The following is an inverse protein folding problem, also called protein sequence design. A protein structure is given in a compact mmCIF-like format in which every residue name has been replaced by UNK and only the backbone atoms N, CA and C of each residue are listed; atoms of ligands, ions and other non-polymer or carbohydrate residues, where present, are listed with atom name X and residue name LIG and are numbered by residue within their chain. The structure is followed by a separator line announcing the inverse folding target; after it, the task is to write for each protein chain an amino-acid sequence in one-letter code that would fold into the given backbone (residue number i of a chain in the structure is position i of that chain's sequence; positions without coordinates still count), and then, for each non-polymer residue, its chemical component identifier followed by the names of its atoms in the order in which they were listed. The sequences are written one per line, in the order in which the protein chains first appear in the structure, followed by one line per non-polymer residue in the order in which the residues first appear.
data_IF_075464629018
#
_entry.id   IF_075464629018
#
_cell.length_a   1.000
_cell.length_b   1.000
_cell.length_c   1.000
_cell.angle_alpha   90.00
_cell.angle_beta   90.00
_cell.angle_gamma   90.00
#
_symmetry.space_group_name_H-M   'P 1'
#
loop_
_entity.id
_entity.type
_entity.pdbx_description
1 polymer ?
#
# COMPACT_ATOMS: atom_id res chain seq x y z
N UNK A 1 -12.03 -50.68 -12.93
CA UNK A 1 -13.07 -50.57 -11.85
C UNK A 1 -13.93 -49.11 -12.33
N UNK A 2 -15.51 -49.03 -12.63
CA UNK A 2 -15.68 -48.33 -12.93
C UNK A 2 -16.45 -46.98 -12.32
N UNK A 3 -16.39 -46.03 -12.81
CA UNK A 3 -16.76 -45.08 -12.22
C UNK A 3 -17.80 -44.84 -11.96
N UNK A 4 -18.77 -45.34 -11.70
CA UNK A 4 -20.15 -45.70 -11.01
C UNK A 4 -20.02 -46.68 -9.77
N UNK A 5 -18.98 -47.48 -9.33
CA UNK A 5 -19.02 -48.44 -7.96
C UNK A 5 -17.91 -47.43 -6.66
N UNK A 6 -17.26 -45.83 -7.18
CA UNK A 6 -16.91 -45.28 -6.59
C UNK A 6 -18.07 -44.10 -5.85
N UNK A 7 -18.61 -43.85 -6.56
CA UNK A 7 -19.87 -42.66 -5.84
C UNK A 7 -20.79 -44.14 -4.93
N UNK A 8 -20.97 -45.01 -4.76
CA UNK A 8 -21.59 -45.75 -4.21
C UNK A 8 -21.50 -45.81 -2.68
N UNK A 9 -19.77 -45.94 -2.75
CA UNK A 9 -18.76 -45.94 -1.79
C UNK A 9 -18.97 -44.43 -0.94
N UNK A 10 -18.91 -43.61 -1.32
CA UNK A 10 -19.03 -42.39 -1.13
C UNK A 10 -20.01 -41.64 -0.37
N UNK A 11 -20.99 -42.81 -0.80
CA UNK A 11 -22.90 -41.79 -0.40
C UNK A 11 -23.02 -42.64 1.14
N UNK A 12 -22.78 -43.89 0.94
CA UNK A 12 -22.96 -44.78 2.65
C UNK A 12 -21.83 -44.75 3.66
N UNK A 13 -20.80 -43.63 3.47
CA UNK A 13 -19.60 -43.40 4.46
C UNK A 13 -20.27 -42.11 5.76
N UNK A 14 -21.37 -41.57 5.41
CA UNK A 14 -22.04 -40.19 6.13
C UNK A 14 -23.11 -40.71 7.31
N UNK A 15 -23.51 -41.77 7.45
CA UNK A 15 -24.52 -42.01 8.55
C UNK A 15 -24.25 -42.91 9.57
N UNK A 16 -23.13 -42.98 10.25
CA UNK A 16 -22.68 -43.45 11.66
C UNK A 16 -21.60 -42.96 11.96
N UNK A 17 -22.34 -42.37 13.15
CA UNK A 17 -21.78 -41.54 14.85
C UNK A 17 -20.54 -42.05 15.19
N UNK A 18 -20.01 -40.97 15.01
CA UNK A 18 -18.44 -40.55 15.61
C UNK A 18 -18.42 -38.99 16.31
N UNK A 19 -19.07 -38.63 17.33
CA UNK A 19 -18.73 -37.28 18.10
C UNK A 19 -17.25 -37.28 18.37
N UNK A 20 -16.43 -36.85 17.37
CA UNK A 20 -15.06 -36.92 18.14
C UNK A 20 -15.42 -35.39 19.04
N UNK A 21 -15.14 -36.02 20.13
CA UNK A 21 -14.94 -34.87 21.01
C UNK A 21 -13.00 -34.75 20.72
N UNK A 22 -13.34 -33.01 20.06
CA UNK A 22 -12.43 -32.39 19.82
C UNK A 22 -12.45 -31.99 21.20
N UNK A 23 -10.90 -32.31 21.45
CA UNK A 23 -10.52 -31.93 22.62
C UNK A 23 -10.24 -30.37 22.48
N UNK A 24 -11.10 -29.90 23.85
CA UNK A 24 -11.48 -28.59 23.80
C UNK A 24 -9.74 -27.79 23.85
N UNK A 25 -8.67 -28.20 24.20
CA UNK A 25 -7.69 -27.84 23.73
C UNK A 25 -7.09 -27.72 22.56
N UNK A 26 -7.30 -28.34 21.93
CA UNK A 26 -7.38 -28.71 19.86
C UNK A 26 -7.62 -27.29 19.85
N UNK A 27 -9.15 -27.25 20.01
CA UNK A 27 -9.98 -26.23 19.13
C UNK A 27 -9.71 -24.86 19.76
N UNK A 28 -8.86 -24.39 20.99
CA UNK A 28 -8.28 -23.52 21.41
C UNK A 28 -6.55 -23.40 21.25
N UNK A 29 -6.22 -24.15 20.38
CA UNK A 29 -5.02 -24.18 19.95
C UNK A 29 -5.09 -23.56 18.46
N UNK A 30 -6.37 -23.37 17.64
CA UNK A 30 -6.95 -22.78 16.90
C UNK A 30 -7.46 -21.98 16.80
N UNK A 31 -7.15 -21.22 18.08
CA UNK A 31 -7.41 -19.55 18.10
C UNK A 31 -6.41 -18.94 17.38
N UNK A 32 -6.93 -18.64 16.37
CA UNK A 32 -6.12 -17.42 15.65
C UNK A 32 -5.31 -16.57 16.39
N UNK A 33 -4.07 -16.95 16.05
CA UNK A 33 -3.08 -16.38 16.53
C UNK A 33 -2.97 -14.83 15.80
N UNK A 34 -3.91 -14.09 16.57
CA UNK A 34 -4.23 -12.63 16.29
C UNK A 34 -3.16 -12.35 15.26
N UNK A 35 -2.74 -11.98 14.13
CA UNK A 35 -1.37 -12.01 13.92
C UNK A 35 -1.67 -10.17 14.23
N UNK A 36 -0.36 -9.67 15.00
CA UNK A 36 -0.15 -8.87 15.57
C UNK A 36 0.05 -7.69 14.43
N UNK A 37 -1.52 -7.05 13.71
CA UNK A 37 -1.09 -6.42 12.73
C UNK A 37 -1.18 -4.88 13.46
N UNK A 38 0.28 -4.34 12.53
CA UNK A 38 1.06 -3.04 13.15
C UNK A 38 -0.33 -2.03 12.55
N UNK A 39 -0.63 -1.05 13.40
CA UNK A 39 -1.18 0.07 12.64
C UNK A 39 -0.89 0.57 11.97
N UNK A 40 -1.48 1.09 10.38
CA UNK A 40 -0.70 1.41 9.66
C UNK A 40 -0.22 3.01 9.44
N UNK A 41 0.87 3.40 8.50
CA UNK A 41 1.08 4.68 8.95
C UNK A 41 -0.25 5.75 8.65
N UNK A 42 -0.19 6.59 9.24
CA UNK A 42 -1.14 7.77 8.89
C UNK A 42 -2.15 7.00 9.33
N UNK A 43 -2.82 6.19 10.01
CA UNK A 43 -4.25 5.58 10.29
C UNK A 43 -5.69 6.41 10.00
N UNK A 44 -5.36 7.70 11.20
CA UNK A 44 -6.52 8.98 10.78
C UNK A 44 -6.76 9.43 9.53
N UNK A 45 -6.24 9.30 8.86
CA UNK A 45 -6.36 9.27 7.12
C UNK A 45 -7.18 8.20 6.52
N UNK A 46 -8.22 7.77 6.35
CA UNK A 46 -8.34 7.00 5.56
C UNK A 46 -8.46 6.64 4.08
N UNK A 47 -8.08 5.28 4.00
CA UNK A 47 -7.97 4.91 2.46
C UNK A 47 -9.31 5.17 1.56
N UNK A 48 -9.36 6.23 0.62
CA UNK A 48 -10.95 6.26 0.66
C UNK A 48 -11.20 5.66 -0.87
N UNK A 49 -11.47 4.74 -1.41
CA UNK A 49 -11.66 4.21 -2.78
C UNK A 49 -10.02 3.43 -2.95
N UNK A 50 -10.11 3.06 -4.22
CA UNK A 50 -9.16 2.59 -5.31
C UNK A 50 -8.25 3.36 -5.76
N UNK A 51 -6.44 3.43 -6.12
CA UNK A 51 -6.13 3.62 -6.56
C UNK A 51 -6.03 3.25 -8.69
N UNK A 52 -6.39 4.00 -9.45
CA UNK A 52 -6.44 3.58 -10.67
C UNK A 52 -4.73 2.84 -11.33
N UNK A 53 -4.83 2.42 -11.96
CA UNK A 53 -3.76 2.21 -13.04
C UNK A 53 -3.13 3.61 -13.96
N UNK A 54 -1.84 3.58 -13.51
CA UNK A 54 -0.98 4.97 -14.77
C UNK A 54 -1.66 5.82 -15.75
N UNK A 55 -2.16 6.54 -15.71
CA UNK A 55 -2.38 7.56 -17.17
C UNK A 55 -3.93 6.87 -17.25
N UNK A 56 -4.74 6.73 -16.30
CA UNK A 56 -5.91 6.81 -16.17
C UNK A 56 -6.79 8.05 -16.15
N UNK A 57 -7.65 8.05 -16.99
CA UNK A 57 -8.57 9.44 -17.29
C UNK A 57 -9.38 9.35 -16.09
N UNK A 58 -10.22 10.93 -15.57
CA UNK A 58 -10.82 11.15 -14.66
C UNK A 58 -12.01 10.25 -14.73
N UNK A 59 -12.36 9.77 -13.25
CA UNK A 59 -13.14 8.64 -13.21
C UNK A 59 -14.38 8.41 -13.62
N UNK A 60 -15.29 9.55 -13.93
CA UNK A 60 -16.36 9.65 -14.56
C UNK A 60 -16.13 8.82 -16.09
N UNK A 61 -15.03 9.96 -16.87
CA UNK A 61 -14.43 9.42 -17.99
C UNK A 61 -13.95 8.33 -18.18
N UNK A 62 -13.24 7.60 -17.31
CA UNK A 62 -12.46 6.56 -17.10
C UNK A 62 -13.57 5.31 -17.28
N UNK A 63 -14.45 5.48 -16.46
CA UNK A 63 -16.14 4.16 -16.38
C UNK A 63 -16.36 3.95 -17.87
N UNK A 64 -16.69 5.55 -17.99
CA UNK A 64 -17.38 5.55 -19.68
C UNK A 64 -17.02 5.05 -20.42
N UNK A 65 -15.40 4.87 -20.49
CA UNK A 65 -14.41 4.46 -21.53
C UNK A 65 -14.04 2.19 -21.37
N UNK A 66 -14.01 2.42 -20.19
CA UNK A 66 -13.44 1.03 -19.43
C UNK A 66 -14.18 -0.11 -19.84
N UNK A 67 -14.24 -1.00 -20.75
CA UNK A 67 -14.67 -2.16 -20.90
C UNK A 67 -14.56 -3.51 -20.50
N UNK A 68 -13.87 -3.50 -19.36
CA UNK A 68 -13.27 -4.15 -18.30
C UNK A 68 -12.45 -5.68 -19.23
N UNK A 69 -11.58 -5.27 -20.20
CA UNK A 69 -11.37 -6.13 -20.87
C UNK A 69 -10.27 -7.19 -20.55
N UNK A 70 -9.36 -6.19 -19.26
CA UNK A 70 -8.26 -7.29 -18.41
C UNK A 70 -6.69 -7.16 -18.59
N UNK A 71 -6.56 -6.27 -20.92
CA UNK A 71 -5.51 -6.13 -20.80
C UNK A 71 -4.20 -5.55 -20.29
N UNK A 72 -4.70 -4.43 -19.95
CA UNK A 72 -4.00 -3.76 -18.25
C UNK A 72 -3.00 -4.65 -17.77
N UNK A 73 -3.88 -5.42 -17.01
CA UNK A 73 -3.75 -6.54 -15.78
C UNK A 73 -2.75 -7.44 -16.43
N UNK A 74 -3.10 -7.90 -17.71
CA UNK A 74 -2.08 -8.94 -18.55
C UNK A 74 -0.80 -8.53 -18.51
N UNK A 75 -0.92 -7.05 -19.22
CA UNK A 75 0.73 -6.66 -19.47
C UNK A 75 1.55 -6.17 -18.33
N UNK A 76 0.51 -6.06 -17.16
CA UNK A 76 1.25 -5.72 -15.66
C UNK A 76 2.06 -7.03 -15.30
N UNK A 77 1.18 -7.82 -15.72
CA UNK A 77 1.90 -9.54 -15.31
C UNK A 77 2.82 -10.00 -16.19
N UNK A 78 2.60 -10.08 -16.94
CA UNK A 78 4.01 -9.41 -18.32
C UNK A 78 5.41 -8.70 -18.01
N UNK A 79 4.50 -7.91 -17.26
CA UNK A 79 5.90 -7.03 -16.97
C UNK A 79 6.81 -7.31 -16.05
N UNK A 80 5.84 -7.83 -15.46
CA UNK A 80 6.55 -9.01 -13.57
C UNK A 80 6.39 -7.58 -12.91
N UNK A 81 5.35 -6.47 -12.67
CA UNK A 81 5.21 -5.57 -11.60
C UNK A 81 3.96 -6.11 -11.14
N UNK A 82 3.15 -7.07 -11.48
CA UNK A 82 2.00 -7.48 -10.46
C UNK A 82 1.14 -6.66 -10.41
N UNK A 83 1.22 -5.14 -10.52
CA UNK A 83 0.54 -4.41 -9.13
C UNK A 83 -0.78 -3.89 -9.71
N UNK A 84 -1.42 -4.33 -10.94
CA UNK A 84 -2.31 -4.47 -11.74
C UNK A 84 -3.62 -5.69 -10.48
N UNK A 85 -4.87 -5.49 -10.41
CA UNK A 85 -6.08 -6.38 -10.21
C UNK A 85 -7.39 -5.69 -11.07
N UNK A 86 -8.28 -6.92 -10.84
CA UNK A 86 -9.92 -6.25 -11.49
C UNK A 86 -10.52 -6.23 -10.32
N UNK A 87 -10.92 -5.05 -10.02
CA UNK A 87 -12.42 -5.75 -8.36
C UNK A 87 -13.25 -6.56 -9.08
N UNK A 88 -13.64 -7.06 -7.83
CA UNK A 88 -14.45 -8.06 -7.86
C UNK A 88 -15.97 -7.95 -7.13
N UNK A 89 -16.51 -8.83 -7.35
CA UNK A 89 -18.05 -8.65 -6.38
C UNK A 89 -18.50 -8.20 -5.32
N UNK A 90 -17.33 -7.46 -4.01
CA UNK A 90 -17.56 -6.90 -2.81
C UNK A 90 -17.63 -5.52 -3.18
N UNK A 91 -17.42 -4.75 -4.55
CA UNK A 91 -17.33 -3.57 -4.57
C UNK A 91 -18.36 -3.52 -5.61
N UNK A 92 -19.28 -3.27 -6.02
CA UNK A 92 -20.05 -3.26 -6.94
C UNK A 92 -20.31 -2.40 -7.86
N UNK A 93 -19.97 -1.19 -7.38
CA UNK A 93 -19.23 -0.09 -7.88
C UNK A 93 -18.45 0.15 -8.63
N UNK A 94 -17.25 -0.33 -8.13
CA UNK A 94 -15.85 -0.60 -9.49
C UNK A 94 -16.02 -2.03 -9.94
N UNK A 95 -16.80 -3.08 -10.33
CA UNK A 95 -16.77 -4.17 -10.25
C UNK A 95 -16.16 -3.80 -11.96
N UNK A 96 -15.38 -4.77 -12.32
CA UNK A 96 -14.35 -5.33 -13.70
C UNK A 96 -13.63 -3.91 -13.98
N UNK A 97 -13.50 -3.06 -12.97
CA UNK A 97 -12.51 -2.19 -13.50
C UNK A 97 -10.86 -2.31 -12.75
N UNK A 98 -10.26 -2.13 -13.19
CA UNK A 98 -8.60 -2.23 -12.82
C UNK A 98 -8.44 -1.43 -11.52
N UNK A 99 -7.65 -1.59 -10.93
CA UNK A 99 -7.12 -0.67 -9.96
C UNK A 99 -6.06 -1.51 -9.06
N UNK A 100 -4.78 -0.51 -8.65
CA UNK A 100 -3.41 -0.69 -7.84
C UNK A 100 -3.82 -1.43 -6.47
N UNK A 101 -2.83 -2.72 -6.62
CA UNK A 101 -2.99 -3.75 -5.25
C UNK A 101 -1.91 -2.85 -4.29
N UNK A 102 -2.04 -3.64 -3.20
CA UNK A 102 -1.36 -3.21 -2.25
C UNK A 102 -0.06 -3.13 -2.28
N UNK A 103 0.45 -1.77 -2.62
CA UNK A 103 1.60 -1.41 -2.68
C UNK A 103 2.70 -1.58 -1.75
N UNK A 104 2.88 -1.94 -0.57
CA UNK A 104 3.45 -3.08 -0.13
C UNK A 104 4.20 -4.15 -0.74
N UNK A 105 3.78 -4.89 -1.49
CA UNK A 105 3.79 -6.26 -1.91
C UNK A 105 4.04 -6.04 -3.11
N UNK A 106 2.70 -5.35 -4.05
CA UNK A 106 3.03 -4.92 -5.66
C UNK A 106 2.61 -3.74 -5.90
N UNK A 107 3.93 -2.48 -5.58
CA UNK A 107 3.75 -1.61 -6.32
C UNK A 107 3.72 -0.86 -8.08
N UNK A 108 3.57 -0.23 -8.54
CA UNK A 108 3.47 -0.07 -9.60
C UNK A 108 4.97 0.34 -10.37
N UNK A 109 5.40 -0.27 -11.01
CA UNK A 109 6.82 0.21 -11.75
C UNK A 109 7.32 1.58 -12.43
N UNK A 110 5.91 2.01 -12.87
CA UNK A 110 5.44 3.35 -13.56
C UNK A 110 6.30 3.29 -14.50
N UNK A 111 6.09 2.06 -15.42
CA UNK A 111 6.55 1.60 -17.00
C UNK A 111 6.00 1.95 -17.76
N UNK A 112 4.66 2.66 -17.76
CA UNK A 112 4.09 3.61 -19.14
C UNK A 112 3.42 1.92 -19.94
N UNK A 113 3.17 0.62 -19.89
CA UNK A 113 2.90 -0.67 -20.74
C UNK A 113 1.77 -0.48 -20.67
N UNK A 114 0.59 -0.31 -19.30
CA UNK A 114 -0.28 -0.52 -19.62
C UNK A 114 -1.51 0.44 -20.20
N UNK A 115 -0.89 2.04 -20.04
CA UNK A 115 -1.57 3.21 -21.21
C UNK A 115 -1.49 2.35 -22.45
N UNK A 116 -0.50 2.41 -23.09
CA UNK A 116 0.00 1.52 -24.23
C UNK A 116 -1.25 1.05 -25.07
N UNK A 117 -1.30 -0.16 -24.00
CA UNK A 117 -1.93 -1.91 -24.74
C UNK A 117 -3.72 -0.83 -24.33
N UNK A 118 -4.38 -0.25 -24.08
CA UNK A 118 -5.57 0.38 -23.53
C UNK A 118 -6.38 0.80 -24.60
N UNK A 119 -7.26 -0.18 -25.19
CA UNK A 119 -8.07 -0.51 -26.80
C UNK A 119 -8.90 1.09 -26.69
N UNK A 120 -9.64 1.21 -25.63
CA UNK A 120 -10.27 2.50 -25.70
C UNK A 120 -10.34 3.83 -24.87
N UNK A 121 -8.74 3.79 -24.60
CA UNK A 121 -8.60 5.07 -23.97
C UNK A 121 -8.66 5.40 -22.72
N UNK A 122 -9.41 4.30 -22.16
CA UNK A 122 -9.72 4.72 -20.60
C UNK A 122 -8.31 5.12 -19.59
N UNK A 123 -7.24 4.08 -19.98
CA UNK A 123 -5.83 4.66 -20.00
C UNK A 123 -5.59 5.58 -21.19
N UNK A 124 -4.69 6.59 -20.71
CA UNK A 124 -4.20 7.67 -21.69
C UNK A 124 -2.40 7.39 -21.47
N UNK A 125 -1.35 7.23 -22.96
CA UNK A 125 -0.46 7.50 -23.15
C UNK A 125 0.55 9.04 -22.54
N UNK A 126 0.83 8.88 -21.52
CA UNK A 126 1.45 10.20 -21.20
C UNK A 126 3.11 10.33 -20.38
N UNK A 127 3.65 11.23 -20.64
CA UNK A 127 5.08 11.22 -19.76
C UNK A 127 4.84 10.89 -18.12
N UNK A 128 5.67 10.54 -17.59
CA UNK A 128 5.35 9.70 -16.44
C UNK A 128 5.47 10.87 -14.89
N UNK A 129 6.11 11.73 -15.60
CA UNK A 129 5.73 13.21 -14.51
C UNK A 129 4.70 13.84 -14.35
N UNK A 130 3.36 13.32 -15.48
CA UNK A 130 2.28 13.78 -15.31
C UNK A 130 0.67 12.77 -15.49
N UNK A 131 1.64 11.75 -14.65
CA UNK A 131 0.66 10.73 -14.17
C UNK A 131 -0.24 11.31 -12.99
N UNK A 132 -0.94 10.86 -12.74
CA UNK A 132 -1.71 11.33 -11.72
C UNK A 132 -2.60 10.25 -11.36
N UNK A 133 -1.64 8.73 -10.08
CA UNK A 133 -2.87 8.24 -9.83
C UNK A 133 -3.09 8.33 -8.14
N UNK A 134 -1.89 9.25 -7.31
CA UNK A 134 -2.33 9.31 -6.19
C UNK A 134 -1.22 10.14 -6.02
N UNK A 135 -0.93 10.05 -4.06
CA UNK A 135 -0.39 10.75 -3.17
C UNK A 135 0.49 10.14 -2.41
N UNK A 136 1.53 9.96 -2.36
CA UNK A 136 2.62 9.62 -1.23
C UNK A 136 2.84 10.61 0.14
N UNK A 137 2.84 9.95 1.25
CA UNK A 137 2.33 11.01 2.50
C UNK A 137 3.51 10.24 3.22
N UNK A 138 4.28 10.61 4.61
CA UNK A 138 5.32 10.11 5.16
C UNK A 138 4.93 10.37 6.32
N UNK A 139 4.79 9.43 7.64
CA UNK A 139 4.44 9.63 8.64
C UNK A 139 5.71 9.69 9.37
N UNK A 140 5.58 11.13 9.69
CA UNK A 140 6.96 11.72 10.29
C UNK A 140 6.89 11.03 11.84
N UNK A 141 5.88 10.27 12.51
CA UNK A 141 6.33 9.88 13.65
C UNK A 141 7.04 8.13 13.73
N UNK A 142 7.02 8.01 12.35
CA UNK A 142 7.49 6.47 11.71
C UNK A 142 8.80 6.39 10.81
N UNK A 143 9.16 7.58 10.12
CA UNK A 143 10.12 7.99 9.28
C UNK A 143 11.70 7.94 9.61
N UNK A 144 12.20 7.01 8.93
CA UNK A 144 13.66 7.12 10.31
C UNK A 144 14.43 8.18 9.96
N UNK A 145 14.13 8.81 9.14
CA UNK A 145 14.55 10.56 8.65
C UNK A 145 14.25 11.87 9.49
N UNK A 146 12.89 11.20 9.83
CA UNK A 146 12.42 12.25 11.05
C UNK A 146 12.86 11.79 12.48
N UNK A 147 13.17 11.21 12.89
CA UNK A 147 13.57 10.34 14.24
C UNK A 147 14.95 10.05 14.29
N UNK A 148 16.25 10.69 13.76
CA UNK A 148 17.46 10.51 14.66
C UNK A 148 18.75 9.84 13.19
N UNK A 149 17.80 9.28 11.71
CA UNK A 149 18.74 8.78 11.21
C UNK A 149 19.14 9.07 9.34
N UNK A 150 19.91 8.47 8.98
CA UNK A 150 19.89 9.20 7.60
C UNK A 150 19.12 8.37 6.59
N UNK A 151 18.04 8.43 6.41
CA UNK A 151 17.25 7.34 5.13
C UNK A 151 17.16 8.10 4.13
N UNK A 152 17.67 6.89 2.81
CA UNK A 152 17.36 7.74 1.24
C UNK A 152 16.50 7.11 0.98
N UNK A 153 15.84 5.78 1.75
CA UNK A 153 15.50 4.76 0.66
C UNK A 153 14.36 4.56 0.07
N UNK A 154 13.49 5.36 0.43
CA UNK A 154 11.89 5.71 -0.52
C UNK A 154 12.31 7.03 -1.41
N UNK A 155 13.50 7.58 -1.53
CA UNK A 155 13.69 8.57 -2.48
C UNK A 155 15.13 7.80 -3.63
N UNK A 156 15.72 7.10 -3.29
CA UNK A 156 16.60 6.21 -4.17
C UNK A 156 15.65 5.48 -5.22
N UNK A 157 14.38 5.05 -4.42
CA UNK A 157 13.41 3.93 -5.12
C UNK A 157 12.53 4.65 -6.09
N UNK A 158 12.32 5.79 -5.50
CA UNK A 158 11.54 7.02 -7.21
C UNK A 158 11.57 7.03 -8.08
N UNK A 159 11.04 6.46 -9.19
CA UNK A 159 11.49 6.83 -10.47
C UNK A 159 11.70 8.16 -10.84
N UNK A 160 10.94 9.17 -10.16
CA UNK A 160 11.38 10.66 -10.49
C UNK A 160 12.25 11.24 -9.56
N UNK A 161 12.87 10.33 -8.91
CA UNK A 161 14.24 10.90 -7.82
C UNK A 161 13.70 12.31 -6.93
N UNK A 162 14.78 13.28 -7.21
CA UNK A 162 14.83 14.28 -6.43
C UNK A 162 13.64 15.54 -7.86
N UNK A 163 12.85 14.92 -8.12
CA UNK A 163 11.75 15.99 -8.62
C UNK A 163 10.83 16.08 -7.77
N UNK A 164 10.49 15.15 -7.15
CA UNK A 164 9.37 14.56 -6.31
C UNK A 164 9.95 14.62 -4.35
N UNK A 165 11.23 14.75 -4.35
CA UNK A 165 11.54 14.98 -3.00
C UNK A 165 12.21 16.24 -2.29
N UNK A 166 11.95 16.30 -1.71
CA UNK A 166 12.56 17.98 -0.91
C UNK A 166 13.04 16.87 0.43
N UNK A 167 14.23 17.79 0.77
CA UNK A 167 15.13 17.49 1.19
C UNK A 167 15.16 18.40 2.96
N UNK A 168 15.00 18.26 4.34
CA UNK A 168 15.48 19.92 4.98
C UNK A 168 16.10 19.38 5.84
N UNK A 169 17.68 19.72 6.09
CA UNK A 169 18.53 19.35 6.07
C UNK A 169 18.82 19.72 8.11
N UNK A 170 18.73 19.03 8.96
CA UNK A 170 19.24 19.28 10.58
C UNK A 170 20.42 18.84 10.97
N UNK A 171 20.47 18.94 12.53
CA UNK A 171 21.29 18.43 13.30
C UNK A 171 20.88 16.69 13.57
N UNK A 172 19.24 16.68 13.39
CA UNK A 172 18.67 15.40 13.51
C UNK A 172 18.82 14.40 12.25
N UNK A 173 19.60 14.53 11.22
CA UNK A 173 19.94 14.22 9.60
C UNK A 173 18.95 15.05 8.43
N UNK A 174 18.83 13.89 7.74
CA UNK A 174 17.72 14.07 6.66
C UNK A 174 15.92 14.01 6.30
N UNK A 175 15.45 15.21 6.80
CA UNK A 175 13.98 15.34 6.52
C UNK A 175 13.48 14.91 5.24
N UNK A 176 13.15 13.61 4.88
CA UNK A 176 12.18 14.12 3.65
C UNK A 176 10.47 14.52 3.52
N UNK A 177 10.47 15.30 2.58
CA UNK A 177 8.77 15.83 2.30
C UNK A 177 8.98 14.94 0.95
N UNK A 178 7.61 14.45 0.58
CA UNK A 178 7.27 13.81 -0.70
C UNK A 178 6.47 15.29 -1.55
N UNK A 179 6.69 15.94 -2.24
CA UNK A 179 5.62 17.13 -2.64
C UNK A 179 4.83 16.76 -3.63
N UNK A 180 3.72 17.46 -4.52
CA UNK A 180 2.96 17.55 -4.81
C UNK A 180 2.99 16.75 -7.01
N UNK A 181 4.61 16.80 -6.91
CA UNK A 181 4.80 16.33 -8.38
C UNK A 181 4.74 14.43 -8.11
N UNK A 182 4.77 14.16 -6.83
CA UNK A 182 4.41 12.46 -6.97
C UNK A 182 3.08 11.81 -7.18
N UNK A 183 3.79 11.17 -7.93
CA UNK A 183 2.56 9.82 -9.09
C UNK A 183 1.79 8.67 -8.72
N UNK A 184 2.32 8.92 -7.30
CA UNK A 184 1.50 7.79 -6.50
C UNK A 184 1.82 6.31 -6.74
N UNK A 185 3.01 6.43 -7.25
CA UNK A 185 3.15 4.62 -7.97
C UNK A 185 3.20 3.74 -6.41
N UNK A 186 4.00 4.12 -5.69
CA UNK A 186 3.73 3.59 -4.40
C UNK A 186 5.38 2.63 -4.20
N UNK A 187 6.22 2.64 -5.18
CA UNK A 187 7.53 1.99 -4.86
C UNK A 187 8.12 2.90 -3.46
N UNK A 188 7.86 4.11 -2.92
CA UNK A 188 8.70 4.28 -1.72
C UNK A 188 7.64 3.44 -0.31
N UNK A 189 6.49 2.62 -0.77
CA UNK A 189 5.76 1.68 0.20
C UNK A 189 6.68 0.70 0.05
N UNK A 190 6.70 0.00 -0.48
CA UNK A 190 7.12 -1.12 -0.51
C UNK A 190 8.92 -0.87 -0.27
N UNK A 191 9.89 -0.24 -0.58
CA UNK A 191 11.11 0.26 -0.14
C UNK A 191 11.74 0.60 1.19
N UNK A 192 10.58 0.95 1.72
CA UNK A 192 10.75 1.63 3.31
C UNK A 192 10.98 0.56 4.16
N UNK A 193 12.34 0.30 4.87
CA UNK A 193 12.65 -0.30 5.44
C UNK A 193 12.08 -0.55 6.91
N UNK A 194 11.48 0.31 7.03
CA UNK A 194 10.36 0.22 8.41
C UNK A 194 9.41 -1.12 8.26
N UNK A 195 8.85 -1.87 8.78
CA UNK A 195 8.00 -3.17 9.13
C UNK A 195 6.62 -2.61 9.09
N UNK A 196 5.88 -2.47 7.62
CA UNK A 196 4.68 -2.04 7.38
C UNK A 196 4.43 -0.85 6.21
N UNK A 197 5.94 -0.20 6.32
CA UNK A 197 6.58 1.18 5.85
C UNK A 197 5.89 2.22 6.97
N UNK A 198 6.78 3.57 6.59
CA UNK A 198 6.30 5.21 6.93
C UNK A 198 5.46 5.14 6.55
N UNK A 199 5.38 4.70 5.30
CA UNK A 199 4.56 5.41 3.74
C UNK A 199 3.29 5.53 3.60
N UNK A 200 2.58 5.79 3.38
CA UNK A 200 0.60 6.03 3.06
C UNK A 200 0.77 6.55 1.43
N UNK A 201 0.33 5.86 0.40
CA UNK A 201 -0.61 6.34 -0.77
C UNK A 201 -1.88 6.79 -0.43
N UNK A 202 -2.42 7.68 -0.87
CA UNK A 202 -3.83 8.09 -1.06
C UNK A 202 -3.71 8.63 -2.67
N UNK A 203 -5.49 9.21 -2.09
CA UNK A 203 -6.19 9.43 -3.79
C UNK A 203 -5.94 10.83 -3.81
N UNK A 204 -5.42 11.26 -5.01
CA UNK A 204 -4.56 13.17 -5.26
C UNK A 204 -5.67 13.98 -4.47
N UNK A 205 -7.12 14.09 -4.67
CA UNK A 205 -8.33 14.56 -4.28
C UNK A 205 -8.41 14.30 -2.37
N UNK A 206 -7.99 13.16 -1.99
CA UNK A 206 -7.89 13.25 -0.43
C UNK A 206 -7.33 13.97 0.01
N UNK A 207 -5.67 13.86 -1.10
CA UNK A 207 -4.81 14.84 -0.19
C UNK A 207 -5.09 16.14 -0.48
N UNK A 208 -5.97 17.12 -1.19
CA UNK A 208 -6.15 17.97 -1.47
C UNK A 208 -7.00 18.66 -0.49
N UNK A 209 -7.41 17.71 0.08
CA UNK A 209 -8.32 18.35 1.58
C UNK A 209 -7.64 18.00 2.64
N UNK A 210 -7.20 17.41 2.95
CA UNK A 210 -6.21 17.23 4.04
C UNK A 210 -4.27 18.18 3.98
N UNK A 211 -4.34 18.80 3.07
CA UNK A 211 -3.07 19.19 2.38
C UNK A 211 -2.85 20.09 3.87
N UNK A 212 -3.47 20.81 3.90
CA UNK A 212 -3.28 22.43 4.87
C UNK A 212 -2.57 21.79 6.23
N UNK A 213 -3.66 20.62 6.82
CA UNK A 213 -3.15 19.87 8.05
C UNK A 213 -2.28 19.29 8.09
N UNK A 214 -1.97 18.06 6.98
CA UNK A 214 -0.78 17.64 6.38
C UNK A 214 0.60 18.59 6.96
N UNK A 215 0.62 19.87 5.97
CA UNK A 215 1.60 21.09 5.94
C UNK A 215 1.70 21.54 7.10
N UNK A 216 1.15 21.76 7.56
CA UNK A 216 0.74 22.56 8.54
C UNK A 216 1.73 21.77 10.33
N UNK A 217 1.39 20.27 10.13
CA UNK A 217 1.95 19.48 11.11
C UNK A 217 3.84 19.35 10.90
N UNK A 218 3.77 19.33 9.39
CA UNK A 218 4.95 18.90 8.77
C UNK A 218 5.99 20.60 9.20
N UNK A 219 5.35 21.59 8.85
CA UNK A 219 6.05 22.92 9.51
C UNK A 219 6.04 23.14 10.67
N UNK A 220 5.24 22.36 12.15
CA UNK A 220 5.47 22.44 13.03
C UNK A 220 6.64 21.67 13.76
N UNK A 221 6.72 20.49 13.08
CA UNK A 221 8.09 19.43 13.30
C UNK A 221 9.26 20.21 13.05
N UNK A 222 9.58 20.72 11.59
CA UNK A 222 10.54 21.74 11.47
C UNK A 222 11.02 22.08 12.10
N UNK A 223 9.95 23.24 12.88
CA UNK A 223 10.11 24.35 13.72
C UNK A 223 10.48 24.05 15.42
N UNK A 224 10.07 22.42 15.52
CA UNK A 224 10.88 22.20 16.68
C UNK A 224 12.22 22.86 17.45
N UNK A 225 12.26 23.22 18.72
CA UNK A 225 13.44 23.16 19.39
C UNK A 225 13.92 21.75 19.45
N UNK A 226 15.46 21.74 20.07
CA UNK A 226 16.18 20.33 19.99
C UNK A 226 15.62 20.00 20.92
N UNK A 227 15.51 20.02 22.35
CA UNK A 227 14.60 19.58 23.52
C UNK A 227 12.78 19.02 23.22
N UNK A 228 12.32 20.00 22.36
CA UNK A 228 11.25 19.54 22.14
C UNK A 228 11.04 18.47 20.74
N UNK A 229 12.06 18.73 20.26
CA UNK A 229 12.45 17.03 19.19
C UNK A 229 12.99 16.20 20.04
N UNK A 230 14.13 15.70 20.95
CA UNK A 230 14.38 15.24 21.61
C UNK A 230 13.62 14.21 22.15
N UNK A 231 12.19 14.92 23.14
CA UNK A 231 11.31 14.37 23.57
C UNK A 231 10.31 13.52 22.68
N UNK A 232 10.07 14.00 21.38
CA UNK A 232 8.89 13.82 20.38
C UNK A 232 9.75 12.29 20.02
N UNK A 233 10.76 12.29 19.57
CA UNK A 233 11.63 11.17 18.65
C UNK A 233 11.85 10.26 19.93
N UNK A 234 12.49 10.90 21.15
CA UNK A 234 12.70 9.00 21.47
C UNK A 234 11.64 8.85 22.54
N UNK A 235 10.74 9.59 23.24
CA UNK A 235 9.62 9.43 24.28
C UNK A 235 8.63 8.75 23.90
N UNK A 236 7.93 9.50 22.37
CA UNK A 236 7.22 8.92 21.66
C UNK A 236 7.31 8.11 20.33
N UNK A 237 7.79 8.99 19.90
CA UNK A 237 7.53 7.79 18.30
C UNK A 237 9.31 6.55 18.68
N UNK A 238 10.23 6.70 19.01
CA UNK A 238 10.84 5.56 18.91
C UNK A 238 10.20 4.21 19.49
N UNK A 239 9.67 4.11 20.64
CA UNK A 239 9.08 3.05 21.60
C UNK A 239 8.11 2.42 20.17
N UNK A 240 7.10 3.35 19.58
CA UNK A 240 6.45 2.90 18.08
C UNK A 240 7.50 2.04 16.79
N UNK A 241 8.40 2.63 16.78
CA UNK A 241 9.68 2.20 15.88
C UNK A 241 9.72 1.03 16.56
N UNK A 242 10.35 0.83 16.82
CA UNK A 242 11.04 -0.36 17.85
C UNK A 242 10.14 -1.70 17.78
N UNK A 243 8.58 -1.18 18.57
CA UNK A 243 7.82 -2.30 19.06
C UNK A 243 7.41 -2.88 17.30
N UNK A 244 7.44 -2.23 16.14
CA UNK A 244 7.51 -2.41 14.52
C UNK A 244 8.47 -3.51 14.59
N UNK A 245 9.83 -3.10 14.58
CA UNK A 245 10.76 -3.89 14.25
C UNK A 245 10.99 -5.10 14.71
N UNK A 246 10.60 -5.40 15.97
CA UNK A 246 10.60 -6.88 16.58
C UNK A 246 9.11 -7.63 16.30
N UNK A 247 7.96 -7.10 15.78
CA UNK A 247 6.96 -8.15 14.85
C UNK A 247 8.22 -8.46 13.84
N UNK A 248 8.41 -7.89 12.66
CA UNK A 248 9.20 -7.94 11.48
C UNK A 248 9.64 -9.44 11.68
N UNK A 249 10.62 -8.94 12.87
CA UNK A 249 11.60 -10.42 13.00
C UNK A 249 10.81 -11.23 13.76
N UNK A 250 9.99 -11.33 14.26
CA UNK A 250 9.13 -13.07 14.72
C UNK A 250 8.49 -13.11 13.30
N UNK A 251 8.24 -12.70 12.34
CA UNK A 251 7.51 -12.55 11.20
C UNK A 251 8.54 -13.57 10.19
N UNK A 252 9.83 -13.37 10.35
CA UNK A 252 10.90 -13.83 9.43
C UNK A 252 11.91 -14.68 10.05
N UNK A 253 11.32 -15.21 11.51
CA UNK A 253 12.41 -16.00 12.05
C UNK A 253 11.52 -17.50 12.09
#
# INVERSE_FOLDING_TARGET
MKRRDFLKISALGLLSTGILKINPDLALSLSFRKKEEFEPPLSHIPIEGIIRPPGALPEREFRAKCISCGVCVNVCHTMKYDALAVVGLRDLKNFGTPYVKDMRDFPCGLCMECPKHCPTGALQPLPKERVAMGQALIDFSLCFGWNGDVCLSCSKACPLGAFVFDFYNSEWGNQPYINEKCVGCGLCVKYCPLGGSAVKVIKKETYKRIREEYDAQFQRLLNLSMEERYLVVYNENLPKIMARGRILEREYR
#
